data_IF_985329607680
#
_entry.id   IF_985329607680
#
_cell.length_a   1.000
_cell.length_b   1.000
_cell.length_c   1.000
_cell.angle_alpha   90.00
_cell.angle_beta   90.00
_cell.angle_gamma   90.00
#
_symmetry.space_group_name_H-M   'P 1'
#
loop_
_entity.id
_entity.type
_entity.pdbx_description
1 polymer ?
#
# COMPACT_ATOMS: atom_id res chain seq x y z
N UNK A 1 7.98 1.81 32.42
CA UNK A 1 7.62 0.81 32.01
C UNK A 1 7.64 1.30 30.67
N UNK A 2 7.98 0.49 29.29
CA UNK A 2 7.70 1.22 28.26
C UNK A 2 5.84 0.89 27.81
N UNK A 3 5.56 2.52 27.04
CA UNK A 3 4.04 2.05 27.12
C UNK A 3 4.20 1.32 25.90
N UNK A 4 3.60 0.03 25.73
CA UNK A 4 2.83 -0.46 24.45
C UNK A 4 2.39 0.39 23.63
N UNK A 5 3.24 0.68 22.35
CA UNK A 5 2.89 1.37 21.09
C UNK A 5 2.43 0.38 20.15
N UNK A 6 1.21 0.87 19.27
CA UNK A 6 0.72 0.16 17.97
C UNK A 6 0.53 0.47 17.29
N UNK A 7 0.40 0.28 15.81
CA UNK A 7 0.50 0.42 14.61
C UNK A 7 -0.98 0.38 13.57
N UNK A 8 -1.51 1.53 13.03
CA UNK A 8 -2.55 1.16 11.99
C UNK A 8 -1.90 1.70 11.05
N UNK A 9 -2.49 0.63 9.95
CA UNK A 9 -2.24 0.83 8.39
C UNK A 9 -3.63 0.85 8.26
N UNK A 10 -3.78 2.54 7.07
CA UNK A 10 -5.04 2.62 6.49
C UNK A 10 -4.53 2.35 4.75
N UNK A 11 -5.25 1.63 4.15
CA UNK A 11 -5.26 0.93 3.00
C UNK A 11 -5.86 1.44 1.96
N UNK A 12 -6.00 1.94 1.32
CA UNK A 12 -6.72 2.19 -0.10
C UNK A 12 -6.44 1.83 -1.65
N UNK A 13 -7.25 1.46 -2.26
CA UNK A 13 -7.26 1.13 -4.21
C UNK A 13 -6.20 2.12 -4.19
N UNK A 14 -5.73 2.90 -4.35
CA UNK A 14 -4.95 3.98 -5.17
C UNK A 14 -5.64 4.35 -6.56
N UNK A 15 -4.78 5.68 -7.16
CA UNK A 15 -5.83 6.32 -8.13
C UNK A 15 -4.25 6.53 -9.20
N UNK A 16 -4.42 6.48 -10.62
CA UNK A 16 -3.66 7.11 -11.44
C UNK A 16 -3.53 8.56 -11.55
N UNK A 17 -2.48 9.22 -11.44
CA UNK A 17 -2.34 10.50 -11.48
C UNK A 17 -2.62 11.18 -12.96
N UNK A 18 -3.38 12.17 -12.85
CA UNK A 18 -4.43 12.74 -14.39
C UNK A 18 -3.06 13.20 -14.85
N UNK A 19 -1.57 13.71 -14.43
CA UNK A 19 -0.79 14.14 -15.26
C UNK A 19 0.23 13.27 -15.78
N UNK A 20 -0.38 11.85 -15.05
CA UNK A 20 1.30 10.76 -15.75
C UNK A 20 1.12 10.67 -16.87
N UNK A 21 2.34 10.09 -17.87
CA UNK A 21 2.30 10.04 -19.34
C UNK A 21 1.54 8.63 -19.47
N UNK A 22 0.30 8.87 -20.05
CA UNK A 22 -0.33 7.93 -20.65
C UNK A 22 0.49 6.53 -20.42
N UNK A 23 1.65 6.47 -21.19
CA UNK A 23 2.91 5.75 -21.89
C UNK A 23 3.44 5.02 -20.81
N UNK A 24 3.42 5.17 -19.35
CA UNK A 24 3.29 4.45 -18.16
C UNK A 24 2.56 3.51 -18.10
N UNK A 25 1.26 3.98 -18.24
CA UNK A 25 0.24 3.08 -17.41
C UNK A 25 -0.21 1.88 -19.02
N UNK A 26 0.39 2.33 -19.78
CA UNK A 26 0.34 1.27 -20.64
C UNK A 26 0.95 0.17 -20.89
N UNK A 27 2.32 0.45 -20.41
CA UNK A 27 3.06 -0.63 -20.38
C UNK A 27 3.19 -1.47 -18.98
N UNK A 28 2.96 -0.58 -18.22
CA UNK A 28 2.27 -1.68 -16.58
C UNK A 28 1.33 -2.33 -17.06
N UNK A 29 0.58 -2.20 -17.36
CA UNK A 29 -0.92 -2.71 -17.52
C UNK A 29 -0.68 -4.07 -18.47
N UNK A 30 -0.03 -3.53 -19.46
CA UNK A 30 0.59 -5.00 -20.63
C UNK A 30 1.57 -5.93 -19.96
N UNK A 31 2.01 -5.39 -18.67
CA UNK A 31 3.11 -6.31 -18.36
C UNK A 31 2.66 -7.12 -17.11
N UNK A 32 1.48 -6.81 -16.41
CA UNK A 32 0.95 -7.53 -15.47
C UNK A 32 0.01 -7.97 -15.90
N UNK A 33 -0.45 -8.11 -17.16
CA UNK A 33 -1.73 -8.67 -17.87
C UNK A 33 -0.79 -10.19 -18.33
N UNK A 34 0.32 -9.76 -18.87
CA UNK A 34 1.08 -11.18 -19.50
C UNK A 34 1.53 -12.13 -18.67
N UNK A 35 1.95 -11.21 -17.25
CA UNK A 35 2.95 -11.88 -16.15
C UNK A 35 1.43 -12.46 -15.61
N UNK A 36 0.56 -11.69 -15.03
CA UNK A 36 -0.33 -12.76 -14.55
C UNK A 36 -0.81 -14.02 -15.52
N UNK A 37 -0.98 -14.08 -16.72
CA UNK A 37 -1.61 -14.89 -17.65
C UNK A 37 -0.36 -16.35 -17.90
N UNK A 38 1.14 -16.00 -17.13
CA UNK A 38 1.77 -17.12 -17.16
C UNK A 38 2.34 -17.56 -15.80
N UNK A 39 1.44 -17.02 -14.79
CA UNK A 39 1.52 -17.31 -13.31
C UNK A 39 3.51 -16.63 -12.92
N UNK A 40 3.89 -15.69 -13.18
CA UNK A 40 5.16 -14.95 -13.14
C UNK A 40 5.13 -14.12 -11.93
N UNK A 41 6.31 -13.88 -11.60
CA UNK A 41 7.06 -12.83 -10.66
C UNK A 41 6.96 -11.22 -11.64
N UNK A 42 6.61 -10.49 -11.39
CA UNK A 42 7.26 -9.47 -12.17
C UNK A 42 8.28 -9.03 -12.42
N UNK A 43 8.88 -8.87 -13.76
CA UNK A 43 9.66 -8.66 -14.32
C UNK A 43 10.41 -7.07 -13.86
N UNK A 44 12.04 -6.69 -14.30
CA UNK A 44 12.47 -5.88 -13.74
C UNK A 44 12.12 -4.51 -14.50
N UNK A 45 11.78 -4.71 -15.65
CA UNK A 45 10.82 -3.82 -16.01
C UNK A 45 9.90 -3.23 -15.94
N UNK A 46 8.47 -4.73 -15.14
CA UNK A 46 7.38 -4.37 -14.65
C UNK A 46 7.45 -3.05 -13.32
N UNK A 47 8.40 -3.70 -12.19
CA UNK A 47 9.07 -3.27 -10.93
C UNK A 47 9.53 -1.72 -11.80
N UNK A 48 10.18 -1.39 -12.58
CA UNK A 48 10.39 0.04 -12.27
C UNK A 48 9.40 0.87 -12.99
N UNK A 49 9.07 0.51 -14.04
CA UNK A 49 7.67 0.94 -14.14
C UNK A 49 6.41 1.35 -12.96
N UNK A 50 6.42 0.48 -12.49
CA UNK A 50 4.95 0.41 -11.16
C UNK A 50 5.45 1.50 -10.12
N UNK A 51 7.16 1.87 -9.96
CA UNK A 51 7.75 2.53 -9.12
C UNK A 51 8.13 4.20 -9.90
N UNK A 52 7.85 3.91 -11.27
CA UNK A 52 7.95 5.61 -11.86
C UNK A 52 6.12 5.51 -11.45
N UNK A 53 5.32 5.07 -11.67
CA UNK A 53 3.96 5.39 -10.92
C UNK A 53 3.73 5.78 -9.89
N UNK A 54 3.96 4.53 -9.19
CA UNK A 54 3.53 5.33 -7.75
C UNK A 54 4.57 6.31 -7.08
N UNK A 55 5.78 6.67 -7.33
CA UNK A 55 6.68 7.36 -6.91
C UNK A 55 6.14 8.96 -7.76
N UNK A 56 5.40 8.89 -8.95
CA UNK A 56 4.71 10.53 -9.61
C UNK A 56 4.33 11.29 -8.50
N UNK A 57 4.79 12.53 -8.71
CA UNK A 57 4.36 13.86 -7.86
C UNK A 57 2.86 13.95 -7.96
N UNK A 58 2.51 14.15 -6.92
CA UNK A 58 0.57 14.46 -7.23
C UNK A 58 0.20 15.90 -6.24
N UNK A 59 -0.76 16.38 -6.31
CA UNK A 59 -1.60 17.59 -6.25
C UNK A 59 -2.84 16.62 -5.75
N UNK A 60 -4.04 17.47 -4.54
CA UNK A 60 -5.04 17.21 -4.81
C UNK A 60 -5.77 16.90 -6.08
N UNK A 61 -5.25 18.04 -7.40
CA UNK A 61 -6.12 18.12 -8.58
C UNK A 61 -5.67 17.13 -9.21
N UNK A 62 -4.83 16.54 -9.37
CA UNK A 62 -3.98 15.25 -10.39
C UNK A 62 -4.52 13.77 -9.63
N UNK A 63 -4.62 13.83 -8.06
CA UNK A 63 -4.68 12.88 -7.47
C UNK A 63 -6.04 12.84 -6.24
N UNK A 64 -6.93 13.23 -6.38
CA UNK A 64 -8.47 13.21 -5.43
C UNK A 64 -8.22 12.26 -4.43
N UNK A 65 -8.00 10.59 -4.99
CA UNK A 65 -8.35 9.70 -4.43
C UNK A 65 -7.39 9.89 -3.14
N UNK A 66 -5.64 10.27 -3.06
CA UNK A 66 -4.50 10.21 -2.29
C UNK A 66 -5.27 11.20 -1.22
N UNK A 67 -5.65 12.52 -2.12
CA UNK A 67 -6.06 13.62 -0.81
C UNK A 67 -7.13 13.18 -0.21
N UNK A 68 -8.35 12.47 -0.88
CA UNK A 68 -9.54 11.65 0.03
C UNK A 68 -9.75 10.76 1.15
N UNK A 69 -8.21 10.00 1.24
CA UNK A 69 -7.89 8.84 1.98
C UNK A 69 -7.15 9.50 3.07
N UNK A 70 -6.05 10.51 2.34
CA UNK A 70 -5.47 11.36 3.50
C UNK A 70 -6.33 12.29 4.78
N UNK A 71 -6.90 12.41 4.01
CA UNK A 71 -8.74 13.35 4.88
C UNK A 71 -9.21 12.41 5.78
N UNK A 72 -9.16 11.31 5.49
CA UNK A 72 -9.77 9.92 6.35
C UNK A 72 -9.20 9.69 7.31
N UNK A 73 -7.51 9.58 6.45
CA UNK A 73 -6.31 9.01 7.82
C UNK A 73 -6.32 10.51 8.72
N UNK A 74 -6.37 11.61 8.46
CA UNK A 74 -6.83 12.84 9.20
C UNK A 74 -7.90 12.83 10.15
N UNK A 75 -8.84 12.63 9.79
CA UNK A 75 -10.12 12.26 11.02
C UNK A 75 -10.12 10.82 11.74
N UNK A 76 -9.10 10.11 11.23
CA UNK A 76 -8.98 8.88 11.77
C UNK A 76 -8.33 9.11 13.39
N UNK A 77 -7.12 9.27 13.18
CA UNK A 77 -5.78 9.94 14.03
C UNK A 77 -6.35 10.11 15.43
N UNK A 78 -7.09 11.35 15.62
CA UNK A 78 -7.03 11.75 17.08
C UNK A 78 -8.49 10.54 17.76
N UNK A 79 -8.70 9.65 16.95
CA UNK A 79 -9.79 8.40 17.75
C UNK A 79 -8.74 6.97 17.85
N UNK A 80 -7.77 7.33 17.78
CA UNK A 80 -6.81 6.13 17.82
C UNK A 80 -5.33 6.71 18.63
N UNK A 81 -5.81 5.87 20.11
CA UNK A 81 -5.09 6.21 20.87
C UNK A 81 -3.58 5.39 21.15
N UNK A 82 -2.70 5.98 21.31
CA UNK A 82 -1.33 5.86 21.28
C UNK A 82 -0.85 5.14 20.11
N UNK A 83 -1.59 5.08 18.75
CA UNK A 83 -1.05 4.73 17.74
C UNK A 83 -0.73 5.57 16.44
N UNK A 84 0.52 5.03 16.21
CA UNK A 84 1.09 5.05 14.66
C UNK A 84 0.78 4.46 13.76
N UNK A 85 -0.07 6.09 12.84
CA UNK A 85 -1.33 5.75 11.63
C UNK A 85 -0.20 6.11 10.53
N UNK A 86 -0.13 4.97 9.32
CA UNK A 86 0.51 4.94 8.06
C UNK A 86 -0.19 4.48 7.19
N UNK A 87 -1.04 5.12 6.24
CA UNK A 87 -1.47 5.04 4.59
C UNK A 87 -0.45 4.13 3.75
N UNK A 88 -1.26 3.15 3.30
CA UNK A 88 -0.98 2.09 1.72
C UNK A 88 -1.83 2.18 0.97
N UNK A 89 -1.09 2.21 0.05
CA UNK A 89 -1.89 2.29 -1.19
C UNK A 89 -1.82 0.46 -2.17
N UNK A 90 -2.57 -0.15 -2.68
CA UNK A 90 -2.69 -1.04 -3.50
C UNK A 90 -1.93 -1.57 -4.44
N UNK A 91 -2.65 0.09 -5.45
CA UNK A 91 -2.22 -0.22 -7.05
C UNK A 91 -1.96 1.35 -6.79
N UNK A 92 -0.53 1.58 -7.80
CA UNK A 92 -0.32 2.92 -8.54
C UNK A 92 -0.03 4.07 -7.58
N UNK A 93 0.22 4.26 -6.45
CA UNK A 93 0.43 5.13 -5.39
C UNK A 93 1.55 4.40 -4.33
N UNK A 94 2.27 5.41 -3.57
CA UNK A 94 3.09 5.30 -2.77
C UNK A 94 2.29 5.69 -1.15
N UNK A 95 2.91 5.25 0.06
CA UNK A 95 3.87 3.40 -0.15
C UNK A 95 3.23 2.60 -0.38
N UNK A 96 3.49 1.44 -0.47
CA UNK A 96 3.02 0.07 -0.58
C UNK A 96 2.70 -0.20 0.81
N UNK A 97 1.62 -1.26 0.72
CA UNK A 97 1.52 -2.13 2.15
C UNK A 97 2.80 -2.53 3.18
N UNK A 98 3.74 -2.99 2.44
CA UNK A 98 4.82 -3.34 2.79
C UNK A 98 5.95 -2.24 3.00
N UNK A 99 6.22 -1.15 2.34
CA UNK A 99 6.79 -0.35 3.04
C UNK A 99 6.00 0.39 4.13
N UNK A 100 5.22 0.92 4.20
CA UNK A 100 4.16 1.17 5.60
C UNK A 100 4.47 0.21 6.84
N UNK A 101 4.12 -1.21 6.62
CA UNK A 101 4.55 -1.64 7.69
C UNK A 101 5.84 -1.99 8.24
N UNK A 102 7.13 -1.43 7.22
CA UNK A 102 8.44 -1.69 7.74
C UNK A 102 8.33 -0.48 7.82
N UNK A 103 8.53 0.86 7.75
CA UNK A 103 8.17 2.47 8.13
C UNK A 103 8.04 2.19 9.88
N UNK A 104 6.48 1.50 10.02
CA UNK A 104 6.64 1.00 11.63
C UNK A 104 7.12 0.31 12.56
N UNK A 105 7.54 -0.55 11.88
CA UNK A 105 8.38 -1.69 12.21
C UNK A 105 9.96 -0.99 12.69
N UNK A 106 10.41 -0.39 11.91
CA UNK A 106 11.43 0.59 12.38
C UNK A 106 11.56 1.46 13.55
N UNK A 107 9.86 1.59 13.56
CA UNK A 107 9.63 3.16 15.02
C UNK A 107 9.54 1.64 16.01
N UNK A 108 10.03 0.81 16.17
CA UNK A 108 9.75 -0.34 16.91
C UNK A 108 8.57 -0.80 17.64
N UNK A 109 7.55 -0.53 16.42
CA UNK A 109 6.09 -0.76 16.85
C UNK A 109 6.02 -2.72 16.64
N UNK A 110 5.64 -3.10 17.46
CA UNK A 110 5.11 -4.50 16.93
C UNK A 110 3.78 -5.35 17.15
N UNK A 111 3.21 -4.35 17.37
CA UNK A 111 1.34 -4.61 16.94
C UNK A 111 0.99 -3.77 15.87
N UNK A 112 0.70 -4.29 14.89
CA UNK A 112 0.13 -3.55 13.77
C UNK A 112 -0.88 -4.10 13.48
N UNK A 113 -2.10 -3.47 13.31
CA UNK A 113 -3.68 -3.93 12.24
C UNK A 113 -3.56 -3.10 11.26
N UNK A 114 -3.98 -3.54 10.42
CA UNK A 114 -4.37 -3.27 8.82
C UNK A 114 -5.76 -3.29 8.82
N UNK A 115 -6.52 -1.98 8.39
CA UNK A 115 -7.54 -1.71 8.09
C UNK A 115 -7.94 -1.32 6.32
N UNK A 116 -8.49 -2.26 5.50
CA UNK A 116 -8.84 -1.91 4.58
C UNK A 116 -10.21 -1.02 3.93
N UNK A 117 -9.82 -0.35 3.11
CA UNK A 117 -11.28 0.45 2.75
C UNK A 117 -11.85 -0.38 1.71
N UNK A 118 -11.03 -1.57 1.22
CA UNK A 118 -11.63 -2.44 -0.59
C UNK A 118 -12.50 -3.32 0.52
N UNK A 119 -13.88 -3.49 -0.01
CA UNK A 119 -14.59 -4.20 0.79
C UNK A 119 -15.37 -5.64 0.00
N UNK A 120 -14.59 -5.42 -1.29
CA UNK A 120 -15.53 -6.17 -2.75
C UNK A 120 -14.91 -7.80 -2.27
N UNK A 121 -15.47 -8.54 -2.35
CA UNK A 121 -14.88 -10.09 -2.68
C UNK A 121 -14.77 -10.19 -4.29
N UNK A 122 -13.04 -11.21 -4.36
CA UNK A 122 -12.87 -10.81 -5.46
C UNK A 122 -12.19 -9.85 -6.26
N UNK A 123 -11.72 -8.97 -5.99
CA UNK A 123 -10.94 -7.82 -6.42
C UNK A 123 -9.72 -7.70 -5.57
N UNK A 124 -9.24 -6.77 -5.46
CA UNK A 124 -7.83 -6.65 -4.81
C UNK A 124 -7.29 -6.65 -3.26
N UNK A 125 -9.03 -7.36 -3.01
CA UNK A 125 -9.28 -7.01 -1.75
C UNK A 125 -8.34 -8.68 -1.30
N UNK A 126 -8.34 -9.99 -1.95
CA UNK A 126 -8.06 -11.08 -2.22
C UNK A 126 -6.02 -10.85 -2.27
N UNK A 127 -5.94 -9.66 -3.30
CA UNK A 127 -4.50 -9.22 -3.40
C UNK A 127 -3.98 -9.10 -1.47
N UNK A 128 -4.72 -8.42 -0.62
CA UNK A 128 -3.97 -7.63 0.37
C UNK A 128 -4.20 -8.78 1.42
N UNK A 129 -5.10 -9.26 1.15
CA UNK A 129 -5.45 -10.90 1.98
C UNK A 129 -3.49 -11.77 1.32
N UNK A 130 -3.64 -12.01 0.55
CA UNK A 130 -2.46 -12.90 0.11
C UNK A 130 -0.81 -11.96 0.64
N UNK A 131 -0.94 -10.89 0.69
CA UNK A 131 0.07 -9.69 1.23
C UNK A 131 0.23 -10.18 2.82
N UNK A 132 -0.85 -9.89 3.41
CA UNK A 132 -0.83 -10.11 4.78
C UNK A 132 -0.50 -11.40 5.28
N UNK A 133 -0.61 -12.44 4.52
CA UNK A 133 -0.27 -13.82 4.71
C UNK A 133 1.21 -14.14 4.58
N UNK A 134 1.96 -13.50 3.51
CA UNK A 134 3.14 -13.05 3.36
C UNK A 134 3.90 -12.48 4.68
N UNK A 135 3.46 -11.43 5.12
CA UNK A 135 4.00 -10.69 5.92
C UNK A 135 4.32 -10.85 7.08
N UNK A 136 2.88 -11.92 7.41
CA UNK A 136 2.51 -12.87 8.98
C UNK A 136 3.75 -13.84 8.93
N UNK A 137 3.94 -14.52 7.72
CA UNK A 137 4.64 -15.08 8.12
C UNK A 137 6.57 -14.92 7.94
N UNK A 138 6.73 -13.84 7.09
CA UNK A 138 8.08 -13.41 7.36
C UNK A 138 8.23 -13.34 8.84
N UNK A 139 7.03 -12.51 9.35
CA UNK A 139 7.40 -11.65 10.76
C UNK A 139 7.65 -12.78 11.63
N UNK A 140 7.10 -13.88 11.74
CA UNK A 140 7.17 -15.30 12.12
C UNK A 140 8.54 -15.99 12.14
N UNK A 141 9.11 -15.51 11.17
CA UNK A 141 10.40 -16.37 10.78
C UNK A 141 11.70 -15.32 11.19
N UNK A 142 11.13 -14.02 11.41
CA UNK A 142 12.48 -12.60 11.75
C UNK A 142 12.31 -12.30 13.58
N UNK A 143 11.32 -13.03 13.92
CA UNK A 143 11.31 -12.24 15.33
C UNK A 143 11.26 -13.34 16.12
N UNK A 144 11.59 -14.88 15.40
CA UNK A 144 12.36 -15.72 16.69
C UNK A 144 13.87 -16.31 16.27
#
# INVERSE_FOLDING_TARGET
MAEIEYGVVLVGHGGIPSDCPPEYISTFKRLETQRRARNLPPSDEELLVDKVIRDWPRTKETDPYQAGLEAVAKSLKPNLYRAHLEIAYNEFCAPTLQEAVETLINRGVSDITVISTIFTPGGSHSEVKKFLKKLMNYAKNTLT
#
